data_IF_193137432271
#
_entry.id   IF_193137432271
#
_cell.length_a   1.000
_cell.length_b   1.000
_cell.length_c   1.000
_cell.angle_alpha   90.00
_cell.angle_beta   90.00
_cell.angle_gamma   90.00
#
_symmetry.space_group_name_H-M   'P 1'
#
loop_
_entity.id
_entity.type
_entity.pdbx_description
1 polymer ?
#
# COMPACT_ATOMS: atom_id res chain seq x y z
N UNK A 1 21.29 15.96 1.91
CA UNK A 1 20.42 14.74 2.60
C UNK A 1 20.75 13.76 1.69
N UNK A 2 20.98 12.86 2.17
CA UNK A 2 20.59 11.21 1.75
C UNK A 2 19.63 10.59 2.14
N UNK A 3 18.71 10.16 0.96
CA UNK A 3 17.94 9.03 1.29
C UNK A 3 18.48 7.52 0.88
N UNK A 4 17.97 6.89 2.00
CA UNK A 4 17.95 5.57 2.31
C UNK A 4 16.64 5.01 2.41
N UNK A 5 15.66 4.18 2.00
CA UNK A 5 15.01 3.34 1.68
C UNK A 5 13.47 3.36 0.44
N UNK A 6 13.42 2.20 -0.06
CA UNK A 6 12.66 1.54 -0.93
C UNK A 6 12.05 2.46 -2.06
N UNK A 7 11.30 1.93 -3.10
CA UNK A 7 10.82 2.80 -4.42
C UNK A 7 9.72 4.00 -3.36
N UNK A 8 10.18 4.76 -4.32
CA UNK A 8 9.23 6.49 -3.90
C UNK A 8 8.37 6.63 -5.15
N UNK A 9 7.35 6.88 -4.76
CA UNK A 9 6.16 7.27 -5.86
C UNK A 9 5.62 8.96 -5.81
N UNK A 10 5.80 9.49 -7.20
CA UNK A 10 5.65 10.93 -7.41
C UNK A 10 4.06 10.95 -8.07
N UNK A 11 2.79 11.74 -7.29
CA UNK A 11 2.27 12.05 -8.12
C UNK A 11 2.08 13.99 -8.68
N UNK A 12 1.31 14.08 -9.78
CA UNK A 12 1.33 14.91 -10.41
C UNK A 12 1.38 16.52 -9.51
N UNK A 13 0.94 16.32 -8.35
CA UNK A 13 1.28 17.60 -7.26
C UNK A 13 2.25 18.04 -7.10
N UNK A 14 3.71 17.10 -7.44
CA UNK A 14 4.92 16.96 -6.86
C UNK A 14 4.67 16.38 -5.52
N UNK A 15 3.46 16.02 -4.71
CA UNK A 15 3.45 14.99 -3.15
C UNK A 15 4.66 13.77 -4.03
N UNK A 16 5.45 13.09 -2.88
CA UNK A 16 6.19 11.89 -2.54
C UNK A 16 5.64 11.07 -1.41
N UNK A 17 4.96 9.91 -1.85
CA UNK A 17 5.23 8.57 -1.25
C UNK A 17 6.03 8.08 -0.89
N UNK A 18 6.59 7.26 0.18
CA UNK A 18 7.48 5.98 0.08
C UNK A 18 7.64 6.12 1.76
N UNK A 19 8.73 5.51 2.56
CA UNK A 19 9.25 5.08 3.81
C UNK A 19 9.88 5.85 4.05
N UNK A 20 9.73 6.69 5.22
CA UNK A 20 10.55 7.84 5.65
C UNK A 20 11.75 6.87 6.86
N UNK A 21 12.65 7.39 7.26
CA UNK A 21 14.40 6.55 7.91
C UNK A 21 13.56 6.08 8.70
N UNK A 22 12.36 6.43 9.10
CA UNK A 22 11.86 6.11 10.82
C UNK A 22 11.15 4.58 10.48
N UNK A 23 11.22 4.17 9.18
CA UNK A 23 10.52 2.87 8.69
C UNK A 23 9.00 3.35 8.65
N UNK A 24 8.81 4.22 8.66
CA UNK A 24 7.11 4.85 8.55
C UNK A 24 6.59 5.73 7.16
N UNK A 25 5.37 5.02 6.77
CA UNK A 25 5.40 5.58 5.68
C UNK A 25 4.96 6.76 5.67
N UNK A 26 5.26 7.91 4.53
CA UNK A 26 4.75 9.00 4.76
C UNK A 26 4.66 9.44 3.04
N UNK A 27 3.82 11.11 3.22
CA UNK A 27 3.91 11.78 2.16
C UNK A 27 4.97 13.04 2.66
N UNK A 28 5.45 13.03 1.39
CA UNK A 28 6.00 14.52 1.39
C UNK A 28 5.97 15.37 0.92
N UNK A 29 4.97 16.90 1.32
CA UNK A 29 4.89 17.64 0.76
C UNK A 29 6.22 18.90 -0.70
N UNK A 30 5.52 19.77 -1.67
CA UNK A 30 6.38 20.25 -2.27
C UNK A 30 7.10 21.71 -1.02
N UNK A 31 6.04 21.97 -0.28
CA UNK A 31 6.17 22.70 1.19
C UNK A 31 7.41 22.58 2.12
N UNK A 32 7.85 21.07 1.81
CA UNK A 32 8.29 20.40 3.06
C UNK A 32 8.03 19.99 4.17
N UNK A 33 6.60 20.18 4.35
CA UNK A 33 5.47 19.72 5.41
C UNK A 33 5.76 17.92 4.86
N UNK A 34 5.45 17.26 6.26
CA UNK A 34 5.73 15.58 6.00
C UNK A 34 4.21 15.58 6.87
N UNK A 35 2.91 13.98 5.94
CA UNK A 35 2.09 13.30 6.46
C UNK A 35 2.57 11.57 6.56
N UNK A 36 2.47 11.82 8.25
CA UNK A 36 2.93 10.36 8.51
C UNK A 36 1.60 9.50 8.29
N UNK A 37 1.83 8.53 7.24
CA UNK A 37 0.30 7.38 7.52
C UNK A 37 -0.10 6.96 8.80
N UNK A 38 -0.90 6.56 8.98
CA UNK A 38 -1.28 5.82 10.36
C UNK A 38 -1.71 4.75 10.66
N UNK A 39 -1.50 4.35 11.30
CA UNK A 39 -1.87 2.41 11.47
C UNK A 39 -0.90 1.56 11.58
N UNK A 40 -1.12 0.60 12.13
CA UNK A 40 -0.56 -0.85 12.93
C UNK A 40 -0.30 -1.22 11.61
N UNK A 41 1.52 -1.31 10.69
CA UNK A 41 1.57 -2.16 9.56
C UNK A 41 3.11 -2.36 9.96
N UNK A 42 3.37 -3.28 9.60
CA UNK A 42 5.10 -3.62 9.43
C UNK A 42 5.63 -4.05 7.46
N UNK A 43 6.52 -4.33 7.34
CA UNK A 43 7.29 -4.65 5.99
C UNK A 43 6.24 -3.44 4.69
N UNK A 44 6.25 -2.34 4.90
CA UNK A 44 5.46 -2.01 4.43
C UNK A 44 6.44 -1.28 3.32
N UNK A 45 5.47 -1.62 1.88
CA UNK A 45 6.23 -1.27 0.13
C UNK A 45 4.84 -0.23 0.11
N UNK A 46 5.78 0.74 -0.45
CA UNK A 46 4.28 1.79 -1.31
C UNK A 46 4.73 1.89 -2.91
N UNK A 47 3.60 1.17 -3.40
CA UNK A 47 3.38 0.76 -4.59
C UNK A 47 2.64 1.90 -5.95
N UNK A 48 2.04 2.64 -5.09
CA UNK A 48 1.25 3.82 -6.26
C UNK A 48 0.92 4.82 -4.81
N UNK A 49 0.78 6.35 -5.61
CA UNK A 49 0.08 7.22 -4.72
C UNK A 49 -0.66 8.18 -6.39
N UNK A 50 -1.69 8.90 -6.56
CA UNK A 50 -2.61 9.30 -7.22
C UNK A 50 -3.02 10.40 -6.49
N UNK A 51 -3.22 11.47 -7.09
CA UNK A 51 -3.67 12.85 -6.71
C UNK A 51 -4.34 13.32 -6.11
N UNK A 52 -5.34 12.41 -6.02
CA UNK A 52 -6.49 11.95 -4.53
C UNK A 52 -6.23 11.64 -3.37
N UNK A 53 -4.51 11.43 -3.34
CA UNK A 53 -3.90 11.43 -1.75
C UNK A 53 -4.17 10.35 -1.36
N UNK A 54 -4.15 9.31 -2.39
CA UNK A 54 -5.08 8.01 -2.06
C UNK A 54 -3.10 6.96 -2.94
N UNK A 55 -2.81 6.37 -1.36
CA UNK A 55 -1.82 5.76 -1.18
C UNK A 55 -2.08 4.22 -1.55
N UNK A 56 -1.51 3.61 -2.44
CA UNK A 56 -1.35 2.10 -2.03
C UNK A 56 -0.18 1.15 -1.76
N UNK A 57 0.17 0.15 -1.22
CA UNK A 57 1.02 -0.61 -0.56
C UNK A 57 0.91 -2.18 -0.51
N UNK A 58 1.93 -2.61 -0.06
CA UNK A 58 1.42 -3.75 0.47
C UNK A 58 2.27 -4.15 1.78
N UNK A 59 1.36 -4.65 3.09
CA UNK A 59 2.31 -4.91 4.60
C UNK A 59 1.96 -5.94 5.28
N UNK A 60 2.38 -5.92 6.14
CA UNK A 60 1.73 -6.81 7.14
C UNK A 60 1.05 -6.27 8.35
N UNK A 61 -0.09 -6.76 8.58
CA UNK A 61 -1.03 -6.50 9.29
C UNK A 61 -1.90 -6.99 10.62
N UNK A 62 -2.48 -6.25 10.96
CA UNK A 62 -2.67 -7.54 12.67
C UNK A 62 -3.69 -8.26 11.64
N UNK A 63 -3.87 -9.62 12.18
CA UNK A 63 -4.79 -10.73 11.79
C UNK A 63 -4.32 -11.36 10.67
N UNK A 64 -3.12 -11.01 10.13
CA UNK A 64 -2.87 -11.61 8.81
C UNK A 64 -0.94 -12.16 8.63
N UNK A 65 -1.23 -13.59 8.36
CA UNK A 65 0.51 -13.89 8.09
C UNK A 65 0.99 -13.58 6.51
N UNK A 66 0.59 -13.42 6.22
CA UNK A 66 0.90 -13.14 4.91
C UNK A 66 1.00 -11.86 4.35
N UNK A 67 1.95 -10.81 3.37
CA UNK A 67 1.52 -9.43 2.98
C UNK A 67 0.32 -9.20 2.67
N UNK A 68 -0.48 -8.20 3.04
CA UNK A 68 -1.92 -8.00 2.39
C UNK A 68 -1.69 -6.51 1.43
N UNK A 69 -2.56 -6.56 0.44
CA UNK A 69 -2.58 -5.30 -0.26
C UNK A 69 -3.30 -3.83 0.90
N UNK A 70 -2.78 -2.95 0.90
CA UNK A 70 -3.22 -1.74 1.74
C UNK A 70 -3.64 -0.74 0.82
N UNK A 71 -4.24 0.18 1.73
CA UNK A 71 -4.29 1.46 1.49
C UNK A 71 -4.44 2.49 2.33
N UNK A 72 -4.27 4.19 1.85
CA UNK A 72 -4.36 4.98 3.24
C UNK A 72 -5.48 5.98 2.09
N UNK A 73 -6.49 6.54 2.53
CA UNK A 73 -6.89 7.30 1.90
C UNK A 73 -7.01 8.76 2.34
N UNK A 74 -6.60 9.95 2.01
CA UNK A 74 -6.63 11.05 1.74
C UNK A 74 -5.95 11.18 3.31
N UNK A 75 -4.79 10.67 4.09
CA UNK A 75 -4.15 10.92 5.07
C UNK A 75 -4.61 9.26 6.49
N UNK A 76 -5.74 8.87 6.06
CA UNK A 76 -6.76 8.28 6.93
C UNK A 76 -5.34 7.06 6.90
N UNK A 77 -6.15 6.04 8.28
CA UNK A 77 -5.26 4.97 8.43
C UNK A 77 -5.22 3.75 8.00
N UNK A 78 -4.04 3.08 7.52
CA UNK A 78 -3.99 2.12 6.84
C UNK A 78 -4.99 0.86 7.02
N UNK A 79 -6.01 1.06 5.44
CA UNK A 79 -7.25 -0.11 5.86
C UNK A 79 -5.99 -1.43 5.09
N UNK A 80 -6.84 -2.24 4.40
CA UNK A 80 -6.89 -3.64 3.67
C UNK A 80 -7.70 -3.64 2.57
N UNK A 81 -7.25 -3.47 1.27
CA UNK A 81 -8.21 -3.35 0.25
C UNK A 81 -8.76 -5.09 0.41
N UNK A 82 -9.91 -5.26 -0.10
CA UNK A 82 -11.05 -6.18 -0.46
C UNK A 82 -10.45 -7.44 -1.43
N UNK A 83 -9.99 -8.60 -1.22
CA UNK A 83 -10.11 -9.37 -2.07
C UNK A 83 -10.47 -11.20 -1.89
N UNK A 84 -10.58 -11.83 -2.59
CA UNK A 84 -10.78 -12.95 -2.12
C UNK A 84 -9.67 -14.31 -1.80
N UNK A 85 -7.92 -13.71 -1.26
CA UNK A 85 -7.23 -14.73 -1.56
C UNK A 85 -6.59 -14.22 0.26
N UNK A 86 -5.56 -14.97 0.42
CA UNK A 86 -4.59 -15.28 1.34
C UNK A 86 -3.89 -14.36 1.53
N UNK A 87 -3.26 -13.86 0.89
CA UNK A 87 -2.36 -12.77 0.53
C UNK A 87 -2.28 -11.67 -0.64
N UNK A 88 -1.67 -10.58 -0.83
CA UNK A 88 -2.03 -10.17 -2.10
C UNK A 88 -1.16 -8.89 -1.97
N UNK A 89 -0.82 -8.31 -3.36
CA UNK A 89 0.07 -7.21 -3.92
C UNK A 89 -0.23 -6.51 -4.74
N UNK A 90 -0.08 -4.97 -5.10
CA UNK A 90 -0.45 -4.48 -5.32
C UNK A 90 0.86 -3.75 -6.04
N UNK A 91 0.28 -3.24 -7.38
CA UNK A 91 1.20 -2.87 -8.41
C UNK A 91 1.45 -1.39 -9.24
N UNK A 92 -0.03 -1.02 -8.52
CA UNK A 92 -0.31 0.79 -8.44
C UNK A 92 -1.56 1.12 -8.67
N UNK A 93 -1.89 2.32 -8.73
CA UNK A 93 -3.08 3.02 -8.97
C UNK A 93 -3.11 4.16 -9.65
N UNK A 94 -4.32 4.63 -10.60
CA UNK A 94 -4.67 5.62 -11.53
C UNK A 94 -5.04 6.71 -10.52
N UNK A 95 -5.39 7.87 -11.12
CA UNK A 95 -6.00 9.36 -10.31
C UNK A 95 -7.75 9.08 -11.00
N UNK A 96 -8.26 7.73 -11.19
CA UNK A 96 -9.53 7.44 -10.97
C UNK A 96 -9.59 6.44 -9.72
N UNK A 97 -8.35 6.31 -9.00
CA UNK A 97 -8.80 5.03 -8.14
C UNK A 97 -8.82 3.75 -8.65
N UNK A 98 -8.32 3.74 -9.81
CA UNK A 98 -8.39 2.15 -10.38
C UNK A 98 -6.82 1.44 -9.84
N UNK A 99 -6.97 0.36 -8.90
CA UNK A 99 -6.01 -0.61 -8.02
C UNK A 99 -5.55 -1.90 -8.71
N UNK A 100 -4.12 -1.79 -9.64
CA UNK A 100 -3.66 -2.75 -10.31
C UNK A 100 -3.10 -4.28 -9.25
N UNK A 101 -2.84 -5.65 -9.74
CA UNK A 101 -2.39 -6.30 -8.64
C UNK A 101 -2.45 -7.71 -8.57
N UNK A 102 -1.80 -8.63 -7.67
CA UNK A 102 -2.21 -10.18 -7.44
C UNK A 102 -2.62 -10.81 -6.50
N UNK A 103 -3.18 -11.78 -6.22
CA UNK A 103 -3.53 -12.09 -5.22
C UNK A 103 -2.31 -13.47 -4.86
N UNK A 104 -1.78 -13.53 -3.65
CA UNK A 104 -1.00 -14.57 -3.55
C UNK A 104 -1.68 -15.87 -2.77
N UNK A 105 -1.67 -17.20 -2.74
CA UNK A 105 -2.13 -18.40 -1.62
C UNK A 105 -3.54 -18.22 -2.75
N UNK A 106 -4.14 -19.11 -3.17
CA UNK A 106 -5.53 -19.85 -3.41
C UNK A 106 -6.31 -19.62 -2.41
N UNK A 107 -7.45 -19.48 -1.78
CA UNK A 107 -8.34 -19.82 -1.45
C UNK A 107 -8.78 -21.40 -1.82
N UNK A 108 -8.01 -22.08 -1.10
CA UNK A 108 -9.60 -23.57 -1.50
C UNK A 108 -10.58 -23.61 -1.23
N UNK A 109 -11.41 -23.18 -2.19
CA UNK A 109 -12.42 -23.00 -1.75
C UNK A 109 -13.24 -23.96 -3.47
N UNK A 110 -12.37 -24.62 -4.16
CA UNK A 110 -12.01 -25.87 -5.07
C UNK A 110 -13.17 -26.61 -4.43
N UNK A 111 -14.82 -26.55 -4.84
CA UNK A 111 -15.27 -27.85 -4.34
C UNK A 111 -14.58 -29.03 -5.29
N UNK A 112 -13.93 -29.71 -4.84
CA UNK A 112 -13.35 -30.56 -5.53
C UNK A 112 -14.36 -31.84 -5.03
N UNK A 113 -15.14 -32.10 -5.99
CA UNK A 113 -16.40 -33.77 -5.88
C UNK A 113 -15.10 -34.24 -6.64
N UNK A 114 -15.22 -35.61 -5.84
CA UNK A 114 -13.96 -36.47 -6.49
C UNK A 114 -15.04 -37.10 -7.55
N UNK A 115 -14.35 -37.46 -8.67
CA UNK A 115 -14.48 -38.46 -9.61
C UNK A 115 -14.27 -40.11 -9.17
#
# INVERSE_FOLDING_TARGET
MSWRAGPQVLNDLGQVAGIGQDGKPAIWYPDGSILHLPGTASEVTITGFNNQGTVVGNALIPGYSLPQPVVWRNGGSVERLPFSGLGGYTEGINNRGDIIGYMAGASNTGTGEPI
#
